data_IF_290257354159
#
_entry.id   IF_290257354159
#
_cell.length_a   1.000
_cell.length_b   1.000
_cell.length_c   1.000
_cell.angle_alpha   90.00
_cell.angle_beta   90.00
_cell.angle_gamma   90.00
#
_symmetry.space_group_name_H-M   'P 1'
#
loop_
_entity.id
_entity.type
_entity.pdbx_description
1 polymer ?
#
# COMPACT_ATOMS: atom_id res chain seq x y z
N UNK A 1 -11.30 -0.95 -10.96
CA UNK A 1 -10.22 -1.73 -11.19
C UNK A 1 -10.55 -2.37 -12.21
N UNK A 2 -9.80 -2.86 -13.26
CA UNK A 2 -9.37 -3.37 -14.56
C UNK A 2 -8.36 -4.40 -14.65
N UNK A 3 -8.25 -5.84 -13.92
CA UNK A 3 -7.05 -6.69 -14.61
C UNK A 3 -6.70 -6.82 -15.98
N UNK A 4 -5.46 -6.97 -15.89
CA UNK A 4 -4.91 -7.62 -17.15
C UNK A 4 -5.08 -8.95 -17.30
N UNK A 5 -5.26 -9.12 -19.12
CA UNK A 5 -5.99 -10.25 -19.65
C UNK A 5 -4.74 -11.27 -19.54
N UNK A 6 -5.75 -12.32 -18.93
CA UNK A 6 -5.00 -13.67 -18.11
C UNK A 6 -5.37 -13.80 -17.17
N UNK A 7 -5.15 -12.23 -15.84
CA UNK A 7 -4.64 -12.31 -15.00
C UNK A 7 -5.46 -14.07 -13.94
N UNK A 8 -6.21 -13.73 -13.86
CA UNK A 8 -6.98 -15.32 -12.75
C UNK A 8 -6.41 -16.56 -13.46
N UNK A 9 -6.14 -16.70 -14.73
CA UNK A 9 -4.89 -18.10 -15.19
C UNK A 9 -3.89 -17.67 -14.39
N UNK A 10 -2.85 -16.87 -14.90
CA UNK A 10 -1.83 -17.04 -14.21
C UNK A 10 -1.84 -16.82 -12.83
N UNK A 11 -2.58 -15.78 -12.22
CA UNK A 11 -2.47 -16.17 -10.88
C UNK A 11 -2.64 -17.53 -10.25
N UNK A 12 -3.44 -18.51 -10.74
CA UNK A 12 -3.33 -20.13 -10.17
C UNK A 12 -2.46 -21.06 -10.68
N UNK A 13 -2.18 -20.34 -11.48
CA UNK A 13 -0.41 -21.17 -12.51
C UNK A 13 0.63 -20.77 -11.54
N UNK A 14 0.46 -19.56 -10.75
CA UNK A 14 1.50 -19.13 -9.97
C UNK A 14 1.19 -19.48 -8.82
N UNK A 15 0.09 -19.76 -8.38
CA UNK A 15 -0.44 -20.43 -7.03
C UNK A 15 0.36 -22.48 -6.57
N UNK A 16 0.06 -22.87 -8.02
CA UNK A 16 -0.10 -24.02 -7.98
C UNK A 16 1.83 -24.24 -7.79
N UNK A 17 2.48 -23.00 -8.66
CA UNK A 17 3.77 -23.47 -9.07
C UNK A 17 4.67 -22.92 -7.58
N UNK A 18 3.99 -21.89 -6.67
CA UNK A 18 5.10 -21.47 -5.80
C UNK A 18 4.30 -22.15 -4.52
N UNK A 19 3.41 -22.61 -4.45
CA UNK A 19 2.23 -23.26 -3.05
C UNK A 19 2.24 -21.87 -2.18
N UNK A 20 2.41 -20.70 -2.44
CA UNK A 20 2.01 -19.77 -2.14
C UNK A 20 0.55 -19.71 -1.54
N UNK A 21 0.19 -18.67 -0.20
CA UNK A 21 -0.85 -18.71 0.26
C UNK A 21 -1.84 -17.05 -0.51
N UNK A 22 -1.30 -16.41 -0.64
CA UNK A 22 -1.58 -15.15 -1.92
C UNK A 22 -0.89 -15.06 -2.93
N UNK A 23 -1.38 -14.77 -4.21
CA UNK A 23 -0.71 -14.01 -5.25
C UNK A 23 -1.40 -13.02 -5.83
N UNK A 24 0.24 -12.16 -6.18
CA UNK A 24 -0.53 -10.84 -6.40
C UNK A 24 0.40 -10.05 -7.49
N UNK A 25 -0.18 -9.15 -7.87
CA UNK A 25 0.57 -8.39 -8.67
C UNK A 25 0.54 -6.98 -9.01
N UNK A 26 1.03 -6.16 -9.57
CA UNK A 26 1.15 -4.32 -9.89
C UNK A 26 0.38 -3.68 -10.03
N UNK A 27 0.03 -2.53 -8.81
CA UNK A 27 -0.98 -1.83 -8.52
C UNK A 27 -0.25 -0.78 -10.03
N UNK A 28 -1.04 -0.73 -11.63
CA UNK A 28 -0.49 0.04 -12.57
C UNK A 28 -1.23 0.99 -12.26
N UNK A 29 -1.04 2.25 -11.55
CA UNK A 29 -1.39 3.54 -11.49
C UNK A 29 -1.39 4.33 -13.06
N UNK A 30 -2.37 4.80 -13.66
CA UNK A 30 -3.16 5.42 -14.20
C UNK A 30 -3.51 6.41 -14.74
N UNK A 31 -3.39 7.67 -14.32
CA UNK A 31 -4.23 8.68 -14.47
C UNK A 31 -4.99 9.19 -16.03
N UNK A 32 -5.73 10.43 -15.75
CA UNK A 32 -6.46 10.43 -17.57
C UNK A 32 -6.70 12.18 -17.22
N UNK A 33 -6.51 12.51 -16.28
CA UNK A 33 -6.12 14.03 -16.12
C UNK A 33 -4.74 14.53 -15.65
N UNK A 34 -4.01 16.00 -15.73
CA UNK A 34 -2.96 16.25 -16.26
C UNK A 34 -2.75 15.81 -14.05
N UNK A 35 -3.60 16.02 -13.54
CA UNK A 35 -3.54 15.93 -12.02
C UNK A 35 -3.42 14.38 -11.86
N UNK A 36 -4.23 13.47 -11.84
CA UNK A 36 -3.83 12.13 -11.97
C UNK A 36 -2.89 11.28 -12.42
N UNK A 37 -2.80 11.70 -13.24
CA UNK A 37 -0.80 11.30 -13.97
C UNK A 37 0.20 11.57 -13.15
N UNK A 38 0.73 13.14 -12.91
CA UNK A 38 1.18 13.72 -11.35
C UNK A 38 1.16 12.61 -10.63
N UNK A 39 -0.08 12.06 -9.97
CA UNK A 39 -0.24 11.30 -8.87
C UNK A 39 -0.15 9.54 -8.97
N UNK A 40 -0.40 9.40 -10.23
CA UNK A 40 0.29 7.82 -10.99
C UNK A 40 2.01 8.35 -10.41
N UNK A 41 2.63 9.06 -11.26
CA UNK A 41 4.09 8.97 -11.36
C UNK A 41 4.73 8.91 -10.21
N UNK A 42 4.34 9.85 -8.97
CA UNK A 42 4.23 9.76 -7.58
C UNK A 42 4.47 8.53 -7.20
N UNK A 43 2.91 7.67 -6.79
CA UNK A 43 3.15 6.42 -6.38
C UNK A 43 3.98 5.03 -7.18
N UNK A 44 4.28 5.61 -8.77
CA UNK A 44 5.32 4.67 -8.95
C UNK A 44 6.73 4.75 -8.94
N UNK A 45 7.04 6.33 -7.74
CA UNK A 45 8.28 6.96 -7.51
C UNK A 45 8.36 6.00 -6.02
N UNK A 46 9.81 5.94 -6.18
CA UNK A 46 10.72 5.39 -4.66
C UNK A 46 10.34 6.32 -3.68
N UNK A 47 10.46 7.84 -4.11
CA UNK A 47 10.10 8.88 -3.40
C UNK A 47 8.65 8.75 -2.95
N UNK A 48 7.61 8.43 -3.95
CA UNK A 48 6.40 8.53 -2.90
C UNK A 48 6.16 7.54 -2.09
N UNK A 49 6.52 6.13 -2.80
CA UNK A 49 5.88 5.04 -2.50
C UNK A 49 7.35 4.00 -1.68
N UNK A 50 7.97 4.62 -1.59
CA UNK A 50 9.76 3.40 -0.50
C UNK A 50 9.86 2.68 -1.36
N UNK A 51 10.12 1.76 -0.82
CA UNK A 51 10.19 0.04 -1.30
C UNK A 51 9.28 -1.06 -1.71
N UNK A 52 8.05 -0.49 -1.99
CA UNK A 52 7.07 -1.44 -2.28
C UNK A 52 6.79 -1.80 -3.45
N UNK A 53 7.45 -2.73 -3.96
CA UNK A 53 7.59 -3.50 -5.24
C UNK A 53 6.43 -3.53 -6.25
N UNK A 54 5.02 -4.21 -5.51
CA UNK A 54 4.01 -3.90 -6.39
C UNK A 54 3.85 -2.43 -6.83
N UNK A 55 4.29 -1.24 -6.73
CA UNK A 55 4.14 0.02 -7.19
C UNK A 55 4.70 0.30 -8.56
N UNK A 56 6.41 -0.56 -8.61
CA UNK A 56 7.17 -0.23 -9.94
C UNK A 56 7.70 -1.08 -10.73
N UNK A 57 7.56 -2.76 -10.03
CA UNK A 57 7.74 -3.88 -10.75
C UNK A 57 9.23 -4.56 -9.79
N UNK A 58 9.83 -5.37 -10.41
CA UNK A 58 10.56 -6.12 -9.77
C UNK A 58 10.31 -7.39 -10.11
N UNK A 59 11.76 -8.69 -9.60
CA UNK A 59 11.62 -10.06 -9.74
C UNK A 59 10.36 -10.67 -9.04
N UNK A 60 9.87 -11.70 -9.55
CA UNK A 60 9.02 -12.44 -9.15
C UNK A 60 9.70 -12.68 -7.96
N UNK A 61 8.49 -12.75 -6.74
CA UNK A 61 8.87 -13.35 -5.26
C UNK A 61 8.34 -13.33 -4.01
N UNK A 62 8.72 -14.03 -3.16
CA UNK A 62 8.30 -13.42 -1.94
C UNK A 62 8.29 -11.71 -1.56
N UNK A 63 6.92 -11.61 -0.80
CA UNK A 63 6.71 -10.25 -0.80
C UNK A 63 6.03 -10.25 0.83
N UNK A 64 5.88 -8.88 1.25
CA UNK A 64 5.13 -8.46 2.89
C UNK A 64 3.47 -8.31 2.11
N UNK A 65 3.21 -8.18 1.05
CA UNK A 65 2.06 -7.73 0.81
C UNK A 65 2.03 -7.76 -1.12
N UNK A 66 0.92 -7.86 -1.54
CA UNK A 66 0.71 -7.53 -3.27
C UNK A 66 -1.11 -6.84 -3.13
N UNK A 67 -0.83 -6.22 -4.41
CA UNK A 67 -2.11 -5.62 -5.03
C UNK A 67 -3.58 -6.76 -5.28
N UNK A 68 -4.56 -6.31 -4.64
CA UNK A 68 -5.58 -7.19 -5.13
C UNK A 68 -5.20 -8.60 -5.26
N UNK A 69 -4.66 -9.43 -4.61
CA UNK A 69 -4.06 -10.92 -3.99
C UNK A 69 -5.43 -11.43 -4.41
N UNK A 70 -4.99 -12.84 -5.00
CA UNK A 70 -6.25 -14.46 -5.27
C UNK A 70 -5.11 -15.13 -4.31
N UNK A 71 -6.43 -15.59 -3.78
CA UNK A 71 -6.09 -16.41 -2.29
C UNK A 71 -5.85 -17.65 -2.59
N UNK A 72 -4.97 -18.75 -1.99
CA UNK A 72 -5.88 -19.98 -1.43
C UNK A 72 -6.83 -20.22 -0.50
N UNK A 73 -7.54 -20.51 -0.49
CA UNK A 73 -8.76 -20.82 0.08
C UNK A 73 -8.71 -21.76 1.60
N UNK A 74 -7.77 -22.39 1.53
CA UNK A 74 -7.59 -23.15 3.04
C UNK A 74 -6.98 -22.34 3.83
N UNK A 75 -5.39 -22.04 3.11
CA UNK A 75 -4.73 -20.57 3.89
C UNK A 75 -5.27 -19.43 4.32
N UNK A 76 -6.45 -19.27 3.62
CA UNK A 76 -7.33 -18.14 4.06
C UNK A 76 -8.17 -18.41 4.79
N UNK A 77 -9.25 -19.47 4.60
CA UNK A 77 -9.55 -19.98 6.11
C UNK A 77 -8.95 -20.16 7.51
N UNK A 78 -7.72 -20.93 7.18
CA UNK A 78 -7.36 -20.90 8.21
C UNK A 78 -6.71 -20.20 8.90
N UNK A 79 -6.17 -19.03 8.38
CA UNK A 79 -5.79 -17.62 8.88
C UNK A 79 -7.00 -16.94 9.41
N UNK A 80 -8.22 -17.60 9.26
CA UNK A 80 -9.27 -16.94 9.60
C UNK A 80 -9.65 -15.56 9.25
N UNK A 81 -9.72 -15.33 7.25
CA UNK A 81 -10.92 -14.53 6.57
C UNK A 81 -10.29 -12.80 7.12
N UNK A 82 -10.68 -12.50 6.34
CA UNK A 82 -10.45 -10.63 6.61
C UNK A 82 -11.27 -10.60 8.37
N UNK A 83 -10.63 -9.28 8.27
CA UNK A 83 -11.36 -8.79 10.03
C UNK A 83 -11.86 -7.62 9.70
N UNK A 84 -13.57 -7.63 9.77
CA UNK A 84 -14.05 -7.11 9.65
C UNK A 84 -14.59 -5.16 10.31
N UNK A 85 -13.41 -5.76 11.58
CA UNK A 85 -13.07 -4.13 12.51
C UNK A 85 -12.40 -3.57 11.82
N UNK A 86 -11.36 -3.88 10.69
CA UNK A 86 -10.24 -2.46 9.98
C UNK A 86 -10.86 -2.21 8.22
N UNK A 87 -11.31 -0.69 8.55
CA UNK A 87 -12.33 -0.72 7.22
C UNK A 87 -10.96 -0.12 5.82
N UNK A 88 -9.87 -0.41 6.70
CA UNK A 88 -9.20 -0.41 5.70
C UNK A 88 -7.13 -1.10 5.76
N UNK A 89 -6.73 -1.39 4.84
CA UNK A 89 -4.99 -2.55 5.29
C UNK A 89 -5.82 -3.55 5.90
N UNK A 90 -7.30 -4.62 5.59
CA UNK A 90 -7.25 -5.51 5.99
C UNK A 90 -6.96 -6.54 5.20
N UNK A 91 -6.48 -6.20 3.93
CA UNK A 91 -5.33 -7.11 2.84
C UNK A 91 -3.95 -7.27 3.74
N UNK A 92 -3.53 -6.16 3.99
CA UNK A 92 -2.14 -5.88 4.83
C UNK A 92 -1.93 -6.90 6.17
N UNK A 93 -3.29 -7.01 6.81
CA UNK A 93 -3.44 -7.58 7.88
C UNK A 93 -3.59 -8.84 7.87
N UNK A 94 -4.74 -9.33 6.89
CA UNK A 94 -4.38 -10.80 6.53
C UNK A 94 -2.96 -11.48 5.85
N UNK A 95 -2.52 -10.94 5.27
CA UNK A 95 -1.21 -11.23 4.76
C UNK A 95 -0.09 -11.37 5.60
N UNK A 96 -0.60 -10.63 7.26
CA UNK A 96 0.91 -10.88 7.92
C UNK A 96 0.16 -12.29 8.64
N UNK A 97 -1.20 -12.26 8.91
CA UNK A 97 -1.40 -13.82 9.52
C UNK A 97 -1.44 -14.75 8.84
N UNK A 98 -1.23 -14.65 7.62
CA UNK A 98 -0.96 -15.82 6.54
C UNK A 98 0.61 -16.48 6.62
N UNK A 99 1.23 -15.31 6.85
CA UNK A 99 3.05 -15.58 6.75
C UNK A 99 3.15 -16.14 8.60
N UNK A 100 2.85 -15.85 9.46
CA UNK A 100 2.45 -15.69 10.37
C UNK A 100 2.12 -17.93 10.94
N UNK A 101 1.71 -17.96 10.13
CA UNK A 101 1.26 -19.61 9.38
C UNK A 101 1.97 -20.47 8.73
N UNK A 102 3.18 -19.51 8.15
CA UNK A 102 4.13 -20.33 7.63
C UNK A 102 3.65 -20.32 5.96
N UNK A 103 2.48 -19.55 5.23
CA UNK A 103 2.19 -19.24 4.33
C UNK A 103 2.98 -18.25 3.56
N UNK A 104 3.21 -17.81 2.09
CA UNK A 104 3.78 -17.53 1.85
C UNK A 104 3.22 -16.30 0.59
N UNK A 105 3.36 -14.90 1.13
CA UNK A 105 2.70 -13.71 -0.14
C UNK A 105 3.72 -13.73 -1.61
N UNK A 106 3.00 -13.81 -2.59
CA UNK A 106 3.91 -14.06 -3.65
C UNK A 106 3.58 -13.06 -4.67
N UNK A 107 4.67 -12.14 -5.16
CA UNK A 107 4.52 -11.34 -6.34
C UNK A 107 4.96 -11.46 -7.42
N UNK A 108 4.09 -11.29 -8.08
CA UNK A 108 4.03 -11.90 -9.65
C UNK A 108 4.04 -10.38 -10.76
N UNK A 109 5.40 -9.95 -10.82
CA UNK A 109 5.21 -8.86 -11.92
C UNK A 109 4.14 -8.85 -12.97
N UNK A 110 3.87 -9.94 -13.74
CA UNK A 110 3.13 -9.36 -15.19
C UNK A 110 1.99 -9.86 -14.71
N UNK A 111 1.37 -9.96 -13.66
CA UNK A 111 0.01 -10.13 -12.78
C UNK A 111 -0.54 -8.29 -12.86
N UNK A 112 -1.05 -7.56 -13.13
CA UNK A 112 -1.23 -6.07 -13.04
C UNK A 112 -2.59 -5.81 -13.11
N UNK A 113 -3.12 -4.84 -12.05
CA UNK A 113 -3.87 -3.95 -12.14
C UNK A 113 -4.15 -2.74 -12.31
N UNK A 114 -4.98 -2.33 -12.90
CA UNK A 114 -5.55 -0.77 -13.63
C UNK A 114 -5.96 -0.14 -12.57
N UNK A 115 -4.99 0.91 -11.82
CA UNK A 115 -5.78 1.44 -10.82
C UNK A 115 -5.88 3.51 -11.25
N UNK A 116 -6.75 3.70 -10.95
CA UNK A 116 -7.13 5.37 -11.16
C UNK A 116 -6.85 6.09 -9.79
N UNK A 117 -5.98 6.86 -9.70
CA UNK A 117 -5.54 7.96 -8.72
C UNK A 117 -6.66 9.16 -8.49
N UNK A 118 -6.23 9.57 -7.41
CA UNK A 118 -7.57 10.50 -6.57
C UNK A 118 -7.28 11.45 -7.70
N UNK A 119 -8.86 12.20 -7.73
CA UNK A 119 -8.69 13.38 -8.82
C UNK A 119 -8.34 14.53 -7.86
N UNK A 120 -7.95 15.05 -6.85
CA UNK A 120 -7.93 16.27 -6.59
C UNK A 120 -7.19 16.28 -5.53
N UNK A 121 -5.98 17.05 -4.69
CA UNK A 121 -5.06 17.33 -3.18
C UNK A 121 -6.12 17.02 -2.21
N UNK A 122 -7.26 17.19 -2.10
CA UNK A 122 -7.68 16.75 -1.01
C UNK A 122 -8.66 15.57 -0.94
N UNK A 123 -9.30 14.90 -2.03
CA UNK A 123 -9.09 13.82 -1.69
C UNK A 123 -7.98 12.67 -1.47
N UNK A 124 -6.72 12.63 -2.61
CA UNK A 124 -5.51 12.14 -1.81
C UNK A 124 -4.91 12.49 -0.60
N UNK A 125 -5.08 13.71 0.16
CA UNK A 125 -4.49 14.26 1.18
C UNK A 125 -5.16 13.07 2.20
N UNK A 126 -6.84 13.16 2.14
CA UNK A 126 -7.78 12.22 2.99
C UNK A 126 -7.34 10.94 2.79
N UNK A 127 -6.98 10.12 1.43
CA UNK A 127 -6.90 8.95 1.05
C UNK A 127 -5.68 8.42 1.76
N UNK A 128 -4.55 9.26 1.74
CA UNK A 128 -3.13 8.57 2.68
C UNK A 128 -2.70 9.25 4.44
N UNK A 129 -3.86 10.22 4.29
CA UNK A 129 -3.94 9.96 5.98
C UNK A 129 -5.03 9.03 6.65
N UNK A 130 -6.02 8.53 5.51
CA UNK A 130 -7.05 7.23 6.49
C UNK A 130 -5.94 5.89 6.42
N UNK A 131 -4.61 5.69 4.79
CA UNK A 131 -3.93 4.70 5.00
C UNK A 131 -2.73 4.85 6.15
N UNK A 132 -2.36 5.83 6.83
CA UNK A 132 -1.62 5.93 8.17
C UNK A 132 -2.01 5.61 9.16
N UNK A 133 -3.22 6.35 9.37
CA UNK A 133 -4.18 5.77 10.47
C UNK A 133 -5.11 4.44 10.40
N UNK A 134 -4.81 3.55 9.46
CA UNK A 134 -5.39 2.13 9.64
C UNK A 134 -3.68 1.27 9.48
N UNK A 135 -2.80 1.79 9.42
CA UNK A 135 -1.71 1.60 9.16
C UNK A 135 -1.23 1.50 11.04
N UNK A 136 -1.74 2.89 11.84
CA UNK A 136 -1.14 2.93 13.18
C UNK A 136 -2.17 1.59 13.88
N UNK A 137 -3.30 1.38 13.44
CA UNK A 137 -4.53 0.79 13.78
C UNK A 137 -3.50 -1.14 13.99
N UNK A 138 -3.10 -1.39 12.63
CA UNK A 138 -2.47 -2.51 12.65
C UNK A 138 -1.09 -2.70 12.67
N UNK A 139 -0.08 -1.78 13.09
CA UNK A 139 0.61 -2.13 14.15
C UNK A 139 0.69 -2.00 15.42
N UNK A 140 -0.57 -1.76 16.31
CA UNK A 140 -0.78 -1.62 17.32
C UNK A 140 -1.47 -3.68 17.53
N UNK A 141 -1.99 -4.09 16.60
CA UNK A 141 -2.36 -5.21 16.69
C UNK A 141 -1.18 -6.43 16.16
N UNK A 142 0.09 -5.59 15.51
CA UNK A 142 1.10 -6.48 14.75
C UNK A 142 2.23 -5.45 14.53
N UNK A 143 3.13 -5.44 16.33
CA UNK A 143 3.86 -4.13 16.08
C UNK A 143 5.14 -4.66 15.09
N UNK A 144 5.57 -5.46 14.53
CA UNK A 144 6.68 -6.69 14.03
C UNK A 144 6.25 -6.35 12.10
N UNK A 145 5.34 -5.68 12.22
CA UNK A 145 4.76 -5.08 10.51
C UNK A 145 5.10 -4.21 10.30
N UNK A 146 5.79 -2.95 11.12
CA UNK A 146 5.80 -1.91 10.89
C UNK A 146 7.76 -1.87 9.82
N UNK A 147 7.29 -1.51 8.84
CA UNK A 147 8.49 -1.29 7.80
C UNK A 147 8.86 0.20 7.66
N UNK A 148 10.22 0.62 7.39
CA UNK A 148 10.97 1.91 7.16
C UNK A 148 9.84 2.61 6.15
N UNK A 149 9.51 1.87 5.33
CA UNK A 149 8.79 2.82 4.52
C UNK A 149 7.67 3.50 4.90
N UNK A 150 7.05 2.86 5.68
CA UNK A 150 5.62 3.53 6.85
C UNK A 150 6.20 4.19 8.00
N UNK A 151 7.17 4.18 8.39
CA UNK A 151 7.78 4.64 9.70
C UNK A 151 8.73 6.05 8.94
N UNK A 152 9.22 6.38 7.69
CA UNK A 152 10.07 7.61 7.18
C UNK A 152 8.43 8.86 7.33
N UNK A 153 7.43 8.57 7.16
CA UNK A 153 6.27 9.69 6.93
C UNK A 153 6.16 10.26 7.94
N UNK A 154 5.80 9.33 8.92
CA UNK A 154 5.69 10.02 10.79
C UNK A 154 6.93 10.67 11.36
N UNK A 155 8.31 10.15 11.21
CA UNK A 155 9.21 10.46 11.33
C UNK A 155 9.45 12.21 10.90
N UNK A 156 9.43 12.19 9.32
CA UNK A 156 9.54 13.19 8.36
C UNK A 156 8.39 14.49 9.59
N UNK A 157 7.14 14.12 9.63
CA UNK A 157 5.74 14.86 10.13
C UNK A 157 6.63 15.54 11.63
N UNK A 158 7.42 14.97 12.41
CA UNK A 158 7.51 15.45 13.82
C UNK A 158 9.05 15.71 13.68
N UNK A 159 9.70 15.45 12.70
CA UNK A 159 11.12 16.46 12.12
C UNK A 159 10.71 17.92 11.81
N UNK A 160 9.95 17.95 10.85
CA UNK A 160 9.64 19.55 10.40
C UNK A 160 8.70 19.98 11.01
N UNK A 161 7.96 19.61 11.84
CA UNK A 161 7.76 20.53 13.06
C UNK A 161 8.40 20.67 14.33
N UNK A 162 9.39 19.91 14.72
CA UNK A 162 10.71 20.04 15.83
C UNK A 162 11.87 20.81 14.76
N UNK A 163 11.61 21.34 13.48
CA UNK A 163 12.45 21.94 12.56
C UNK A 163 12.16 22.92 12.96
N UNK A 164 10.65 23.51 12.58
CA UNK A 164 10.07 25.25 12.61
C UNK A 164 10.10 25.70 13.75
N UNK A 165 9.87 24.71 15.23
CA UNK A 165 9.18 25.12 16.43
C UNK A 165 11.11 25.51 16.63
N UNK A 166 12.20 24.92 16.33
CA UNK A 166 13.50 25.26 16.49
C UNK A 166 13.95 26.72 15.55
N UNK A 167 13.48 26.85 15.05
CA UNK A 167 13.82 27.95 14.41
C UNK A 167 13.88 29.26 15.74
N UNK A 168 12.65 29.55 16.35
CA UNK A 168 12.81 30.42 16.91
C UNK A 168 13.96 30.44 18.21
N UNK A 169 14.78 29.43 18.38
CA UNK A 169 15.79 29.33 19.13
C UNK A 169 17.15 29.50 18.03
N UNK A 170 17.15 28.78 17.11
CA UNK A 170 18.34 28.51 16.08
C UNK A 170 17.53 28.57 14.67
N UNK A 171 18.61 29.39 13.77
CA UNK A 171 17.97 29.64 12.18
C UNK A 171 18.97 28.20 11.87
N UNK A 172 19.53 27.56 12.51
CA UNK A 172 19.88 26.39 11.47
C UNK A 172 18.51 25.10 11.77
N UNK A 173 17.91 25.43 12.94
CA UNK A 173 16.85 24.24 12.94
C UNK A 173 15.59 23.95 11.51
N UNK A 174 16.17 25.33 10.52
CA UNK A 174 15.27 25.50 8.85
C UNK A 174 16.08 24.68 8.19
N UNK A 175 17.28 23.75 8.68
CA UNK A 175 18.12 22.85 7.86
C UNK A 175 17.30 21.63 7.49
N UNK A 176 16.20 21.50 8.57
CA UNK A 176 15.64 20.09 8.39
C UNK A 176 14.38 20.23 7.18
N UNK A 177 13.68 21.53 7.25
CA UNK A 177 12.39 21.96 5.98
C UNK A 177 13.19 22.25 5.17
N UNK A 178 14.41 22.96 5.03
CA UNK A 178 14.84 23.35 3.82
C UNK A 178 15.45 21.87 2.91
N UNK A 179 16.31 21.38 3.80
CA UNK A 179 16.47 19.52 2.97
C UNK A 179 15.49 18.74 2.51
N UNK A 180 14.43 18.66 3.36
CA UNK A 180 12.95 17.97 2.59
C UNK A 180 12.40 18.76 1.30
N UNK A 181 11.94 20.03 1.64
CA UNK A 181 12.52 20.83 0.26
C UNK A 181 12.68 20.53 -0.66
N UNK A 182 14.34 20.49 -0.81
CA UNK A 182 15.50 20.45 -1.66
C UNK A 182 15.10 19.00 -2.06
N UNK A 183 14.78 18.24 -1.44
CA UNK A 183 14.68 16.66 -2.14
C UNK A 183 12.95 16.50 -2.83
N UNK A 184 12.40 17.17 -2.12
CA UNK A 184 10.73 17.30 -3.30
C UNK A 184 11.14 17.84 -4.55
N UNK A 185 12.13 19.21 -4.68
CA UNK A 185 12.15 19.70 -6.09
C UNK A 185 13.36 18.86 -6.73
N UNK A 186 14.03 17.88 -6.21
CA UNK A 186 15.06 17.07 -6.93
C UNK A 186 14.07 15.51 -7.35
N UNK A 187 13.24 14.99 -6.25
CA UNK A 187 12.23 14.00 -6.75
C UNK A 187 11.63 14.63 -8.11
N UNK A 188 10.89 15.62 -7.56
CA UNK A 188 9.96 16.15 -8.80
C UNK A 188 10.60 16.78 -9.81
N UNK A 189 11.73 16.69 -10.36
CA UNK A 189 12.50 17.31 -11.44
C UNK A 189 12.80 15.86 -11.98
N UNK A 190 13.24 14.81 -11.64
CA UNK A 190 13.51 13.67 -11.94
C UNK A 190 12.38 12.67 -11.88
N UNK A 191 11.15 12.77 -11.73
CA UNK A 191 10.10 12.52 -11.98
C UNK A 191 9.47 12.92 -13.07
N UNK A 192 9.54 14.00 -13.45
CA UNK A 192 8.51 15.13 -14.13
C UNK A 192 8.99 14.89 -15.57
N UNK A 193 10.78 14.17 -15.86
CA UNK A 193 11.19 14.24 -16.74
C UNK A 193 11.63 15.24 -17.71
N UNK A 194 11.42 16.71 -17.19
CA UNK A 194 11.42 17.83 -17.73
C UNK A 194 9.82 18.57 -18.60
N UNK A 195 8.83 18.05 -17.68
CA UNK A 195 7.82 18.28 -18.19
C UNK A 195 6.98 19.08 -16.77
N UNK A 196 6.70 20.81 -17.00
CA UNK A 196 6.88 21.83 -16.40
C UNK A 196 5.57 21.51 -15.89
N UNK A 197 4.52 21.20 -16.42
CA UNK A 197 3.40 21.14 -15.66
C UNK A 197 3.28 19.89 -14.84
N UNK A 198 3.89 18.59 -14.78
CA UNK A 198 4.13 17.30 -13.94
C UNK A 198 5.03 18.09 -12.76
N UNK A 199 5.97 18.29 -13.26
CA UNK A 199 6.89 18.72 -11.83
C UNK A 199 5.69 19.95 -10.99
N UNK A 200 5.62 20.50 -11.35
CA UNK A 200 4.59 21.79 -10.47
C UNK A 200 3.51 21.29 -9.71
N UNK A 201 3.28 20.14 -10.24
CA UNK A 201 1.80 19.24 -9.22
C UNK A 201 2.34 18.54 -8.60
N UNK A 202 3.75 17.91 -8.80
CA UNK A 202 4.63 16.84 -8.05
C UNK A 202 4.81 17.56 -6.76
N UNK A 203 5.56 18.71 -7.11
CA UNK A 203 5.93 19.85 -5.73
C UNK A 203 4.35 19.68 -4.45
N UNK A 204 3.58 19.90 -4.63
CA UNK A 204 1.94 19.84 -4.09
C UNK A 204 1.70 18.19 -3.72
N UNK A 205 1.94 17.40 -4.36
CA UNK A 205 1.37 16.02 -4.55
C UNK A 205 2.53 15.24 -3.22
N UNK A 206 3.80 14.80 -3.35
CA UNK A 206 4.82 14.40 -2.70
C UNK A 206 4.56 14.75 -1.29
N UNK A 207 4.45 15.98 -1.08
CA UNK A 207 4.97 16.51 0.36
C UNK A 207 3.04 16.00 1.00
N UNK A 208 1.62 15.97 -0.04
CA UNK A 208 0.76 15.55 0.37
C UNK A 208 0.39 14.34 0.97
N UNK A 209 0.73 13.46 -0.10
CA UNK A 209 1.63 11.79 0.23
C UNK A 209 2.00 11.26 1.61
N UNK A 210 3.36 12.16 1.55
CA UNK A 210 4.23 11.61 3.05
C UNK A 210 3.61 12.38 4.15
N UNK A 211 2.93 13.75 4.56
CA UNK A 211 2.58 14.64 5.14
C UNK A 211 0.81 14.25 6.08
N UNK A 212 0.43 13.96 4.99
CA UNK A 212 -0.93 13.09 5.40
C UNK A 212 -0.76 11.66 5.96
N UNK A 213 -0.16 10.47 5.22
CA UNK A 213 0.19 9.85 5.40
C UNK A 213 0.93 9.64 7.27
N UNK A 214 1.61 10.49 7.61
CA UNK A 214 2.48 10.92 8.64
C UNK A 214 1.65 11.28 9.75
N UNK A 215 0.83 12.47 9.67
CA UNK A 215 0.04 13.12 10.35
C UNK A 215 -1.18 11.30 10.83
N UNK A 216 -1.81 11.16 9.75
CA UNK A 216 -2.82 10.11 9.83
C UNK A 216 -2.00 8.91 10.80
N UNK A 217 -1.09 8.71 10.76
CA UNK A 217 0.24 7.44 11.30
C UNK A 217 -0.56 8.17 12.85
N UNK A 218 -0.02 9.26 13.32
CA UNK A 218 0.69 9.76 14.19
C UNK A 218 -0.65 10.07 15.29
N UNK A 219 -2.14 10.57 14.32
CA UNK A 219 -3.17 10.94 14.93
C UNK A 219 -4.50 10.73 14.76
N UNK A 220 -4.76 9.58 13.79
CA UNK A 220 -5.68 9.57 13.40
C UNK A 220 -6.06 8.61 14.43
N UNK A 221 -7.66 8.50 14.62
CA UNK A 221 -8.41 8.23 15.49
C UNK A 221 -9.31 7.13 14.54
N UNK A 222 -10.33 6.19 15.41
CA UNK A 222 -10.80 4.85 14.57
C UNK A 222 -11.62 6.05 13.80
N UNK A 223 -12.53 5.73 13.01
CA UNK A 223 -13.61 5.75 12.52
C UNK A 223 -14.23 4.55 12.76
N UNK A 224 -15.41 4.25 13.56
CA UNK A 224 -16.30 3.39 13.96
C UNK A 224 -16.60 2.76 13.12
N UNK A 225 -16.06 1.26 12.29
CA UNK A 225 -17.25 0.47 11.98
C UNK A 225 -18.72 0.21 12.20
N UNK A 226 -19.68 0.36 11.44
CA UNK A 226 -20.75 0.61 11.53
C UNK A 226 -21.17 -1.33 11.87
N UNK A 227 -21.44 -1.90 12.59
CA UNK A 227 -21.96 -3.62 12.17
C UNK A 227 -21.02 -5.09 12.01
N UNK A 228 -20.71 -5.32 13.00
CA UNK A 228 -20.21 -6.42 12.41
C UNK A 228 -21.54 -7.45 11.93
N UNK A 229 -20.85 -8.20 10.58
CA UNK A 229 -21.54 -9.38 11.02
C UNK A 229 -21.39 -10.38 11.33
N UNK A 230 -21.47 -11.42 12.01
CA UNK A 230 -21.35 -12.66 12.32
C UNK A 230 -20.78 -13.72 11.46
N UNK A 231 -19.72 -14.55 11.92
CA UNK A 231 -18.67 -15.38 11.42
C UNK A 231 -19.46 -16.16 10.06
N UNK A 232 -19.15 -16.07 9.10
CA UNK A 232 -19.13 -16.58 7.97
C UNK A 232 -19.00 -18.06 7.91
N UNK A 233 -19.95 -18.92 7.95
CA UNK A 233 -19.69 -20.14 8.31
C UNK A 233 -19.50 -21.13 6.66
N UNK A 234 -18.66 -20.75 6.78
CA UNK A 234 -18.29 -21.44 5.21
C UNK A 234 -18.57 -22.85 5.19
N UNK A 235 -19.65 -23.35 4.64
CA UNK A 235 -19.70 -24.91 4.37
C UNK A 235 -18.57 -25.87 3.45
N UNK A 236 -17.99 -26.53 4.63
CA UNK A 236 -17.29 -26.99 3.67
C UNK A 236 -17.65 -28.27 2.24
N UNK A 237 -16.99 -28.05 1.28
CA UNK A 237 -17.20 -28.64 -0.18
C UNK A 237 -16.29 -29.64 -0.25
N UNK A 238 -17.32 -31.28 0.22
CA UNK A 238 -16.87 -32.44 0.27
C UNK A 238 -16.23 -32.63 -1.69
N UNK A 239 -14.93 -32.81 -1.57
CA UNK A 239 -14.55 -33.49 -2.59
C UNK A 239 -15.30 -34.55 -3.40
N UNK A 240 -15.79 -34.80 -3.96
CA UNK A 240 -16.52 -36.19 -4.73
C UNK A 240 -15.50 -36.60 -5.49
N UNK A 241 -14.43 -37.28 -4.60
CA UNK A 241 -13.81 -38.14 -5.34
C UNK A 241 -14.18 -39.21 -6.00
N UNK A 242 -14.25 -39.22 -7.29
CA UNK A 242 -14.48 -40.13 -8.33
C UNK A 242 -13.34 -41.45 -8.11
N UNK A 243 -13.99 -42.25 -7.64
CA UNK A 243 -12.66 -43.67 -8.24
C UNK A 243 -13.22 -44.63 -8.81
N UNK A 244 -12.21 -44.48 -10.02
CA UNK A 244 -12.71 -45.68 -11.01
C UNK A 244 -11.88 -47.42 -10.21
N UNK A 245 -12.92 -48.06 -10.16
CA UNK A 245 -12.44 -49.77 -9.96
C UNK A 245 -13.71 -50.42 -9.31
N UNK A 246 -13.92 -51.50 -10.10
CA UNK A 246 -14.92 -52.93 -9.67
C UNK A 246 -15.96 -52.93 -10.70
#
# INVERSE_FOLDING_TARGET
AELSPGYLRRAVETLQRTGAANVGGIQRAEGTTPFERAVAAAMTSRFGAGDAVFHYGGHEGPSDTVYLGVFDRVAMEAAGLYDETLVRNQDYELNIRLRQRGGVVWFDPELSVRYRPRRSLGRLARQYFEYGAWKREVVRRHPGSLRWRQAAPPALALGLGMGLVGTAVHRAALLIPGTYGAAVVVASAITARRRFGMFARLLAVFPTMHLAWGCGFLTGRRSRSVGAAGPVRVRAFRRSGGGPGG
#
